data_IF_340987115280
#
_entry.id   IF_340987115280
#
_cell.length_a   1.000
_cell.length_b   1.000
_cell.length_c   1.000
_cell.angle_alpha   90.00
_cell.angle_beta   90.00
_cell.angle_gamma   90.00
#
_symmetry.space_group_name_H-M   'P 1'
#
loop_
_entity.id
_entity.type
_entity.pdbx_description
1 polymer ?
#
# COMPACT_ATOMS: atom_id res chain seq x y z
N UNK A 1 60.77 10.18 -12.20
CA UNK A 1 60.01 9.54 -13.33
C UNK A 1 58.76 9.03 -13.48
N UNK A 2 57.74 9.30 -14.65
CA UNK A 2 56.75 8.49 -14.48
C UNK A 2 56.40 7.10 -13.76
N UNK A 3 54.91 6.15 -14.14
CA UNK A 3 53.48 6.78 -14.41
C UNK A 3 52.68 5.99 -13.35
N UNK A 4 52.23 5.90 -12.27
CA UNK A 4 50.82 5.91 -12.79
C UNK A 4 49.58 4.41 -13.03
N UNK A 5 48.59 4.48 -12.46
CA UNK A 5 47.84 3.50 -12.35
C UNK A 5 47.35 2.72 -11.33
N UNK A 6 46.07 2.75 -10.69
CA UNK A 6 45.76 1.27 -10.26
C UNK A 6 44.35 1.70 -8.90
N UNK A 7 42.89 2.12 -9.70
CA UNK A 7 41.88 2.50 -8.94
C UNK A 7 42.01 1.07 -8.26
N UNK A 8 40.99 0.76 -6.90
CA UNK A 8 40.72 -0.21 -5.93
C UNK A 8 39.00 0.15 -6.29
N UNK A 9 38.44 -0.96 -6.86
CA UNK A 9 37.21 -1.48 -6.66
C UNK A 9 36.88 -2.16 -5.05
N UNK A 10 36.28 -1.87 -4.17
CA UNK A 10 35.38 -1.57 -3.17
C UNK A 10 34.11 -2.41 -3.57
N UNK A 11 33.69 -3.53 -3.86
CA UNK A 11 32.17 -4.43 -4.17
C UNK A 11 32.28 -5.11 -2.87
N UNK A 12 32.13 -4.38 -1.78
CA UNK A 12 31.11 -5.23 -0.46
C UNK A 12 30.68 -6.00 -0.99
N UNK A 13 30.58 -7.37 -1.01
CA UNK A 13 29.85 -8.59 -1.15
C UNK A 13 30.08 -9.17 0.94
N UNK A 14 28.89 -9.33 0.73
CA UNK A 14 28.79 -9.98 2.15
C UNK A 14 28.16 -11.43 2.33
N UNK A 15 28.74 -12.18 2.69
CA UNK A 15 28.91 -13.75 2.74
C UNK A 15 27.67 -14.04 2.93
N UNK A 16 26.80 -14.90 2.70
CA UNK A 16 26.09 -16.31 2.95
C UNK A 16 27.28 -17.36 3.79
N UNK A 17 27.02 -17.20 4.79
CA UNK A 17 28.28 -18.87 5.07
C UNK A 17 27.02 -19.99 5.63
N UNK A 18 26.29 -20.58 4.83
CA UNK A 18 26.13 -21.79 4.97
C UNK A 18 26.36 -23.32 5.39
N UNK A 19 26.70 -23.73 6.71
CA UNK A 19 27.43 -25.19 6.78
C UNK A 19 26.47 -26.17 6.17
N UNK A 20 26.83 -26.90 5.55
CA UNK A 20 26.30 -28.28 4.80
C UNK A 20 25.82 -29.82 6.10
N UNK A 21 24.64 -29.78 6.82
CA UNK A 21 24.64 -31.61 6.93
C UNK A 21 23.64 -32.19 5.90
N UNK A 22 24.09 -32.88 5.17
CA UNK A 22 23.79 -33.77 4.72
C UNK A 22 23.26 -35.04 5.27
N UNK A 23 21.48 -35.18 5.01
CA UNK A 23 21.37 -36.63 5.52
C UNK A 23 19.71 -37.17 4.61
N UNK A 24 20.75 -38.38 3.59
CA UNK A 24 19.70 -39.16 2.53
C UNK A 24 19.15 -39.82 3.43
N UNK A 25 17.74 -39.74 2.82
CA UNK A 25 16.57 -40.61 2.92
C UNK A 25 16.39 -40.75 1.14
N UNK A 26 16.55 -42.50 1.19
CA UNK A 26 15.86 -43.01 -0.35
C UNK A 26 14.71 -43.58 0.14
N UNK A 27 13.81 -43.64 -0.98
CA UNK A 27 12.88 -44.77 -1.22
C UNK A 27 11.49 -43.42 -2.36
N UNK A 28 11.30 -44.20 -3.25
CA UNK A 28 11.50 -45.74 -4.23
C UNK A 28 10.25 -45.76 -5.34
N UNK A 29 11.07 -45.64 -6.48
CA UNK A 29 9.85 -45.64 -7.62
C UNK A 29 8.54 -46.84 -7.34
N UNK A 30 7.36 -47.25 -8.03
CA UNK A 30 7.12 -47.86 -8.63
C UNK A 30 5.93 -47.29 -9.81
N UNK A 31 5.80 -47.68 -10.80
CA UNK A 31 4.94 -47.49 -12.17
C UNK A 31 4.23 -48.85 -12.03
N UNK A 32 2.76 -49.00 -12.07
CA UNK A 32 1.88 -49.81 -12.79
C UNK A 32 0.71 -48.67 -13.85
N UNK A 33 1.02 -48.79 -15.09
CA UNK A 33 0.27 -48.89 -16.34
C UNK A 33 -1.11 -49.62 -16.48
N UNK A 34 -1.93 -49.05 -17.55
CA UNK A 34 -2.98 -50.29 -17.76
C UNK A 34 -4.57 -49.95 -17.46
N UNK A 35 -5.48 -49.58 -18.20
CA UNK A 35 -5.80 -49.76 -19.98
C UNK A 35 -7.34 -50.05 -20.12
N UNK A 36 -8.07 -49.28 -20.79
CA UNK A 36 -9.19 -49.44 -21.82
C UNK A 36 -10.40 -49.48 -21.36
N UNK A 37 -11.94 -49.41 -22.13
CA UNK A 37 -12.38 -49.01 -22.96
C UNK A 37 -13.81 -49.11 -22.90
N UNK A 38 -14.59 -48.10 -23.91
CA UNK A 38 -16.37 -48.36 -25.00
C UNK A 38 -16.58 -47.48 -24.20
N UNK A 39 -17.49 -46.13 -24.56
CA UNK A 39 -18.39 -46.38 -25.95
C UNK A 39 -19.74 -46.56 -25.71
N UNK A 40 -20.69 -45.76 -26.35
CA UNK A 40 -20.94 -44.71 -27.35
C UNK A 40 -22.42 -44.57 -27.16
N UNK A 41 -22.69 -43.51 -28.40
CA UNK A 41 -24.21 -42.90 -28.78
C UNK A 41 -24.94 -42.34 -27.49
N UNK A 42 -25.91 -40.70 -28.50
CA UNK A 42 -25.85 -40.83 -29.44
C UNK A 42 -26.99 -39.42 -29.53
N UNK A 43 -27.38 -38.89 -30.26
CA UNK A 43 -28.60 -38.01 -30.67
C UNK A 43 -28.62 -36.52 -29.88
N UNK A 44 -28.70 -35.69 -30.31
CA UNK A 44 -29.08 -34.74 -32.01
C UNK A 44 -30.66 -34.42 -31.30
N UNK A 45 -30.83 -33.11 -31.28
CA UNK A 45 -31.48 -31.88 -32.16
C UNK A 45 -31.33 -30.41 -31.67
N UNK A 46 -31.61 -29.84 -32.84
CA UNK A 46 -31.90 -28.16 -32.69
C UNK A 46 -33.00 -28.28 -34.01
N UNK A 47 -33.69 -27.08 -33.40
CA UNK A 47 -33.86 -26.01 -33.94
C UNK A 47 -34.49 -24.79 -32.59
N UNK A 48 -34.54 -24.05 -33.33
CA UNK A 48 -34.51 -22.59 -34.30
C UNK A 48 -34.62 -21.11 -33.52
N UNK A 49 -33.83 -20.20 -34.48
CA UNK A 49 -34.17 -18.68 -34.57
C UNK A 49 -35.38 -18.17 -34.94
N UNK A 50 -35.65 -17.16 -34.41
CA UNK A 50 -36.19 -15.77 -35.98
C UNK A 50 -35.65 -14.63 -35.43
N UNK A 51 -34.51 -13.99 -36.35
CA UNK A 51 -34.47 -12.61 -36.96
C UNK A 51 -35.61 -11.75 -37.56
N UNK A 52 -35.52 -10.71 -37.42
CA UNK A 52 -35.75 -9.63 -38.22
C UNK A 52 -36.04 -8.37 -37.37
N UNK A 53 -35.65 -7.36 -37.48
CA UNK A 53 -35.44 -5.77 -38.11
C UNK A 53 -35.27 -4.69 -37.44
N UNK A 54 -34.32 -4.11 -38.85
CA UNK A 54 -33.84 -2.58 -38.61
C UNK A 54 -34.77 -1.90 -38.10
N UNK A 55 -34.89 -0.69 -37.91
CA UNK A 55 -34.84 0.80 -37.89
C UNK A 55 -34.22 1.94 -37.69
N UNK A 56 -33.24 2.16 -38.02
CA UNK A 56 -32.98 3.86 -38.60
C UNK A 56 -34.24 4.44 -39.38
N UNK A 57 -34.53 5.70 -38.51
CA UNK A 57 -33.83 7.03 -39.18
C UNK A 57 -34.75 8.18 -38.61
N UNK A 58 -34.48 8.99 -37.94
CA UNK A 58 -35.07 10.10 -38.47
C UNK A 58 -34.44 11.56 -37.28
N UNK A 59 -33.56 12.48 -38.11
CA UNK A 59 -32.87 13.68 -37.58
C UNK A 59 -33.72 14.60 -38.00
N UNK A 60 -33.96 15.83 -36.92
CA UNK A 60 -34.45 16.71 -37.31
C UNK A 60 -34.04 17.89 -36.27
N UNK A 61 -33.34 19.00 -37.64
CA UNK A 61 -32.88 20.37 -36.98
C UNK A 61 -33.96 21.21 -37.69
N UNK A 62 -33.85 22.74 -37.20
CA UNK A 62 -34.19 23.19 -36.00
C UNK A 62 -34.87 24.45 -36.35
N UNK A 63 -35.81 24.58 -35.46
CA UNK A 63 -37.17 25.85 -35.65
C UNK A 63 -36.44 27.19 -34.75
N UNK A 64 -36.20 27.87 -35.95
CA UNK A 64 -35.45 29.16 -35.44
C UNK A 64 -36.89 30.85 -35.12
N UNK A 65 -35.99 31.65 -34.87
CA UNK A 65 -37.25 32.84 -34.12
C UNK A 65 -38.11 32.96 -32.39
N UNK A 66 -36.94 33.71 -31.78
CA UNK A 66 -37.54 34.96 -32.05
C UNK A 66 -36.17 35.94 -30.42
N UNK A 67 -36.32 37.08 -31.37
CA UNK A 67 -35.28 38.18 -30.43
C UNK A 67 -35.86 38.69 -30.20
N UNK A 68 -35.82 39.38 -28.53
CA UNK A 68 -35.63 40.60 -28.08
C UNK A 68 -34.29 41.40 -27.51
N UNK A 69 -34.65 42.41 -28.41
CA UNK A 69 -33.58 43.89 -28.33
C UNK A 69 -33.23 43.91 -27.01
N UNK A 70 -32.07 44.53 -26.59
CA UNK A 70 -30.86 44.45 -25.63
C UNK A 70 -31.54 45.77 -24.44
N UNK A 71 -31.04 45.51 -23.49
CA UNK A 71 -30.73 46.34 -22.33
C UNK A 71 -29.40 46.61 -21.91
N UNK A 72 -28.75 47.41 -22.25
CA UNK A 72 -27.26 47.64 -21.94
C UNK A 72 -27.20 47.80 -20.25
N UNK A 73 -26.04 46.34 -19.65
CA UNK A 73 -25.80 46.12 -18.56
C UNK A 73 -24.36 46.34 -18.49
N UNK A 74 -23.92 47.07 -17.43
CA UNK A 74 -22.53 47.47 -17.53
C UNK A 74 -21.52 46.10 -17.14
N UNK A 75 -20.87 46.13 -18.28
CA UNK A 75 -19.39 44.88 -17.99
C UNK A 75 -18.94 45.52 -16.98
N UNK A 76 -19.35 44.76 -15.73
CA UNK A 76 -17.82 44.68 -14.71
C UNK A 76 -16.94 43.49 -14.80
N UNK A 77 -15.88 44.06 -15.61
CA UNK A 77 -14.37 43.28 -15.76
C UNK A 77 -14.32 43.01 -14.34
N UNK A 78 -14.85 41.93 -13.50
CA UNK A 78 -14.19 41.07 -12.85
C UNK A 78 -13.06 40.28 -13.04
N UNK A 79 -11.94 40.25 -12.90
CA UNK A 79 -10.93 39.12 -13.32
C UNK A 79 -11.11 38.60 -13.19
N UNK A 80 -11.22 37.33 -14.18
CA UNK A 80 -11.34 35.94 -13.64
C UNK A 80 -10.39 35.28 -12.65
N UNK A 81 -10.36 34.54 -11.72
CA UNK A 81 -9.71 34.09 -10.99
C UNK A 81 -8.11 33.91 -12.06
N UNK A 82 -6.98 34.18 -12.19
CA UNK A 82 -6.01 33.45 -12.48
C UNK A 82 -5.84 32.15 -11.95
N UNK A 83 -5.76 31.24 -12.82
CA UNK A 83 -5.71 30.14 -12.31
C UNK A 83 -4.44 29.98 -11.71
N UNK A 84 -4.30 30.30 -10.46
CA UNK A 84 -2.82 29.89 -9.39
C UNK A 84 -2.09 29.00 -9.77
N UNK A 85 -1.16 29.59 -10.60
CA UNK A 85 0.22 28.72 -11.50
C UNK A 85 0.19 27.39 -10.35
N UNK A 86 0.18 26.38 -10.86
CA UNK A 86 0.78 25.01 -10.36
C UNK A 86 1.87 24.57 -9.79
N UNK A 87 2.76 25.92 -9.35
CA UNK A 87 4.04 25.99 -8.98
C UNK A 87 4.16 25.12 -7.65
N UNK A 88 5.35 24.53 -7.86
CA UNK A 88 5.89 23.43 -6.68
C UNK A 88 6.74 24.50 -5.73
N UNK A 89 5.78 24.31 -4.17
CA UNK A 89 6.53 25.11 -3.44
C UNK A 89 7.95 24.78 -3.30
N UNK A 90 8.92 26.01 -2.45
CA UNK A 90 9.85 25.85 -2.00
C UNK A 90 10.10 25.22 -0.26
N UNK A 91 10.32 23.99 -0.21
CA UNK A 91 10.38 23.50 1.06
C UNK A 91 11.44 23.20 1.90
N UNK A 92 11.79 23.16 3.28
CA UNK A 92 12.07 22.08 4.38
C UNK A 92 11.62 21.49 5.62
N UNK A 93 12.16 20.69 5.45
CA UNK A 93 12.02 19.79 6.53
C UNK A 93 12.36 20.87 8.21
N UNK A 94 11.69 20.24 9.25
CA UNK A 94 12.04 20.73 10.67
C UNK A 94 11.42 19.94 11.42
N UNK A 95 11.46 19.46 12.36
CA UNK A 95 11.39 18.31 13.47
C UNK A 95 9.65 18.65 13.70
N UNK A 96 9.11 17.69 14.07
CA UNK A 96 7.69 18.05 14.41
C UNK A 96 7.36 18.03 15.63
N UNK A 97 8.39 17.21 16.50
CA UNK A 97 8.20 17.00 17.68
C UNK A 97 9.51 16.59 17.92
N UNK A 98 10.63 18.41 18.34
CA UNK A 98 11.73 18.11 19.30
C UNK A 98 12.30 17.64 20.43
N UNK A 99 11.16 17.44 21.29
CA UNK A 99 11.37 17.01 22.83
C UNK A 99 11.64 15.28 22.74
N UNK A 100 11.19 14.62 21.58
CA UNK A 100 10.55 13.33 21.91
C UNK A 100 11.22 12.63 20.69
N UNK A 101 11.57 11.16 20.97
CA UNK A 101 12.42 10.57 19.57
C UNK A 101 11.58 9.12 20.33
N UNK A 102 11.47 8.22 19.23
CA UNK A 102 10.87 7.00 18.95
C UNK A 102 12.33 5.75 18.50
N UNK A 103 11.87 4.91 18.34
CA UNK A 103 12.83 3.52 18.43
C UNK A 103 11.88 2.87 16.57
N UNK A 104 12.88 3.06 15.59
CA UNK A 104 12.17 2.84 14.43
C UNK A 104 10.66 2.92 14.73
N UNK A 105 9.95 4.43 14.65
CA UNK A 105 9.01 4.08 14.06
C UNK A 105 8.50 3.58 12.05
N UNK A 106 7.10 2.67 12.39
CA UNK A 106 6.88 2.58 11.64
C UNK A 106 5.29 3.24 10.72
N UNK A 107 4.49 3.90 11.46
CA UNK A 107 3.32 3.91 11.70
C UNK A 107 3.04 5.06 12.21
N UNK A 108 2.49 6.23 11.80
CA UNK A 108 1.71 7.50 12.33
C UNK A 108 0.22 7.95 11.88
N UNK A 109 -1.14 7.87 12.61
CA UNK A 109 -2.12 7.91 12.45
C UNK A 109 -2.52 9.01 13.70
N UNK A 110 -3.67 9.57 13.24
CA UNK A 110 -4.45 10.59 13.95
C UNK A 110 -5.71 9.86 14.94
N UNK A 111 -5.73 10.14 15.76
CA UNK A 111 -6.70 9.56 16.78
C UNK A 111 -7.86 9.92 16.32
N UNK A 112 -8.62 9.08 15.73
CA UNK A 112 -10.11 9.35 15.07
C UNK A 112 -11.45 9.51 16.75
N UNK A 113 -11.23 10.62 17.37
CA UNK A 113 -11.64 11.25 18.26
C UNK A 113 -11.60 12.75 18.46
N UNK A 114 -11.19 13.56 17.54
CA UNK A 114 -11.28 14.85 17.61
C UNK A 114 -10.13 15.18 18.59
N UNK A 115 -9.37 14.53 19.59
CA UNK A 115 -8.70 14.97 20.31
C UNK A 115 -7.19 15.78 20.45
N UNK A 116 -7.28 15.53 18.64
CA UNK A 116 -5.77 16.46 18.17
C UNK A 116 -4.53 15.01 18.28
N UNK A 117 -4.48 13.98 19.37
CA UNK A 117 -3.50 13.09 19.62
C UNK A 117 -3.12 12.27 17.74
N UNK A 118 -2.07 12.07 18.11
CA UNK A 118 -1.27 10.92 17.41
C UNK A 118 -1.01 10.08 17.60
N UNK A 119 -0.77 8.65 16.96
CA UNK A 119 -0.41 7.50 17.57
C UNK A 119 0.95 7.10 17.13
N UNK A 120 2.45 6.83 17.48
CA UNK A 120 3.44 6.22 16.65
C UNK A 120 3.58 4.98 17.08
N UNK A 121 3.62 4.15 16.05
CA UNK A 121 4.00 2.74 16.46
C UNK A 121 5.32 2.52 15.81
N UNK A 122 5.89 1.74 17.08
CA UNK A 122 7.83 1.36 16.93
C UNK A 122 7.64 -0.44 16.29
N UNK A 123 8.46 -0.68 15.53
CA UNK A 123 8.71 -1.82 15.13
C UNK A 123 9.08 -2.95 16.61
N UNK A 124 9.22 -2.55 17.14
CA UNK A 124 9.20 -3.16 18.54
C UNK A 124 8.09 -3.91 18.91
N UNK A 125 6.95 -3.45 18.58
CA UNK A 125 5.95 -3.78 19.44
C UNK A 125 5.49 -3.28 19.69
N UNK A 126 5.79 -1.54 20.41
CA UNK A 126 5.10 -0.67 21.18
C UNK A 126 4.38 -0.05 20.38
N UNK A 127 2.90 0.89 21.05
CA UNK A 127 2.51 2.06 20.34
C UNK A 127 2.60 3.29 21.20
N UNK A 128 2.60 4.56 21.12
CA UNK A 128 2.53 5.45 21.84
C UNK A 128 1.70 6.36 21.27
N UNK A 129 1.18 7.10 21.92
CA UNK A 129 0.69 8.36 21.68
C UNK A 129 1.00 9.41 22.65
N UNK A 130 0.61 11.17 21.78
CA UNK A 130 0.66 12.00 22.44
C UNK A 130 0.57 13.47 21.62
N UNK A 131 0.29 14.28 22.18
CA UNK A 131 -0.54 15.89 21.78
C UNK A 131 0.47 15.90 20.61
N UNK A 132 -0.86 16.27 19.24
CA UNK A 132 0.31 16.83 18.17
C UNK A 132 0.49 18.14 18.55
N UNK A 133 1.11 18.38 19.36
CA UNK A 133 2.26 19.63 19.81
C UNK A 133 3.12 19.84 19.66
N UNK A 134 4.35 20.49 18.71
CA UNK A 134 5.63 20.96 19.00
C UNK A 134 6.25 21.27 20.47
N UNK A 135 5.70 21.37 21.24
CA UNK A 135 6.17 21.54 22.57
C UNK A 135 6.17 20.41 23.59
N UNK A 136 5.34 19.29 22.89
CA UNK A 136 4.87 18.28 23.77
C UNK A 136 6.30 17.83 24.31
N UNK A 137 6.38 16.88 25.39
CA UNK A 137 7.86 16.90 26.49
C UNK A 137 7.83 15.33 26.62
N UNK A 138 6.53 14.50 26.25
CA UNK A 138 6.45 13.28 26.03
C UNK A 138 5.35 12.48 25.35
N UNK A 139 6.06 11.44 25.46
CA UNK A 139 4.91 10.17 24.61
C UNK A 139 4.58 9.46 25.59
N UNK A 140 3.18 9.18 25.57
CA UNK A 140 2.81 8.00 26.54
C UNK A 140 2.80 5.95 26.03
N UNK A 141 3.15 5.82 26.72
CA UNK A 141 2.94 4.40 25.95
C UNK A 141 1.49 3.72 26.29
N UNK A 142 0.82 3.85 24.93
CA UNK A 142 -0.15 3.08 24.78
C UNK A 142 -0.55 1.89 24.70
N UNK A 143 0.31 0.79 23.93
CA UNK A 143 0.06 -0.36 24.26
C UNK A 143 1.60 -1.00 24.05
N UNK A 144 1.88 -2.26 24.70
CA UNK A 144 2.93 -2.57 24.53
C UNK A 144 2.91 -4.65 24.16
N UNK A 145 2.82 -4.77 22.58
CA UNK A 145 2.96 -5.82 22.26
C UNK A 145 4.24 -6.46 22.11
N UNK A 146 5.38 -5.92 22.63
CA UNK A 146 6.70 -6.63 22.24
C UNK A 146 7.08 -8.08 22.84
N UNK A 147 6.17 -8.66 23.68
CA UNK A 147 6.04 -10.33 24.24
C UNK A 147 5.46 -10.89 22.68
N UNK A 148 4.57 -10.40 22.18
CA UNK A 148 3.88 -11.61 20.64
C UNK A 148 4.59 -10.86 19.81
N UNK A 149 4.98 -9.79 19.69
CA UNK A 149 6.40 -9.45 18.22
C UNK A 149 7.74 -9.82 18.17
N UNK A 150 7.96 -10.70 17.00
CA UNK A 150 9.64 -10.89 16.83
C UNK A 150 9.66 -10.20 15.89
N UNK A 151 10.25 -9.12 16.33
CA UNK A 151 11.28 -7.66 15.77
C UNK A 151 13.05 -8.28 15.21
N UNK A 152 13.09 -9.60 15.36
CA UNK A 152 14.76 -9.62 15.14
C UNK A 152 15.31 -9.88 13.75
N UNK A 153 14.63 -9.71 12.48
CA UNK A 153 15.14 -9.12 11.05
C UNK A 153 14.25 -7.90 10.89
N UNK A 154 15.23 -7.91 9.27
CA UNK A 154 14.88 -6.29 9.01
C UNK A 154 13.46 -5.76 8.50
N UNK A 155 12.55 -6.53 8.33
CA UNK A 155 11.53 -6.25 7.64
C UNK A 155 10.03 -6.55 8.61
N UNK A 156 10.55 -7.28 9.61
CA UNK A 156 9.72 -7.73 11.21
C UNK A 156 9.51 -7.02 12.38
N UNK A 157 8.41 -6.81 12.80
CA UNK A 157 7.85 -5.98 13.84
C UNK A 157 6.40 -5.68 13.86
N UNK A 158 6.11 -4.84 14.37
CA UNK A 158 4.75 -4.62 14.20
C UNK A 158 5.18 -3.38 13.16
N UNK A 159 3.73 -4.03 12.25
CA UNK A 159 4.31 -2.98 10.80
C UNK A 159 2.81 -2.06 10.23
N UNK A 160 1.87 -2.40 11.00
CA UNK A 160 0.85 -1.43 10.46
C UNK A 160 -0.16 -1.81 11.38
N UNK A 161 -0.97 -0.53 11.91
CA UNK A 161 -1.86 -0.07 12.67
C UNK A 161 -3.06 0.66 11.86
N UNK A 162 -4.32 0.13 12.54
CA UNK A 162 -5.57 1.14 11.56
C UNK A 162 -6.87 0.75 12.87
N UNK A 163 -7.24 2.57 13.10
CA UNK A 163 -8.45 2.22 13.72
C UNK A 163 -9.98 2.42 12.47
N UNK A 164 -10.52 1.61 13.56
CA UNK A 164 -11.73 1.28 13.07
C UNK A 164 -12.87 2.55 12.87
N UNK A 165 -13.42 2.82 11.43
CA UNK A 165 -13.89 3.84 11.02
C UNK A 165 -15.26 4.20 12.07
N UNK A 166 -15.33 3.27 13.34
CA UNK A 166 -16.46 3.57 14.39
C UNK A 166 -15.66 3.36 15.29
N UNK A 167 -14.47 3.62 15.48
CA UNK A 167 -13.58 3.51 16.87
C UNK A 167 -14.50 4.37 18.16
N UNK A 168 -14.85 5.49 18.19
CA UNK A 168 -15.29 5.97 19.03
C UNK A 168 -16.76 6.02 19.66
N UNK A 169 -17.43 4.91 18.80
CA UNK A 169 -18.09 3.46 19.38
C UNK A 169 -18.14 2.55 20.33
N UNK A 170 -17.38 1.68 18.93
CA UNK A 170 -16.71 0.07 19.63
C UNK A 170 -15.68 -0.25 20.36
N UNK A 171 -14.27 1.12 20.46
CA UNK A 171 -13.27 1.37 20.68
C UNK A 171 -12.01 -0.02 19.91
N UNK A 172 -12.01 -0.33 19.07
CA UNK A 172 -11.42 -1.62 17.98
C UNK A 172 -10.45 -0.58 17.10
N UNK A 173 -9.25 -1.06 17.20
CA UNK A 173 -8.25 -1.03 16.20
C UNK A 173 -7.85 -2.46 16.04
N UNK A 174 -6.85 -2.34 14.95
CA UNK A 174 -6.35 -3.71 14.20
C UNK A 174 -4.60 -3.45 14.16
N UNK A 175 -3.73 -4.59 14.41
CA UNK A 175 -2.27 -4.74 14.12
C UNK A 175 -2.11 -5.60 13.11
N UNK A 176 -0.71 -5.55 12.81
CA UNK A 176 -0.33 -6.61 11.66
C UNK A 176 1.22 -6.34 12.47
N UNK A 177 1.23 -7.63 12.66
CA UNK A 177 2.85 -8.06 13.22
C UNK A 177 3.50 -9.41 12.56
N UNK A 178 4.39 -9.43 12.60
CA UNK A 178 4.93 -10.98 12.67
C UNK A 178 5.45 -11.44 13.59
N UNK A 179 5.09 -12.77 14.15
CA UNK A 179 5.41 -13.24 15.14
C UNK A 179 6.69 -14.28 14.15
N UNK A 180 7.26 -15.09 15.17
CA UNK A 180 8.38 -16.33 14.48
C UNK A 180 8.29 -16.55 13.12
N UNK A 181 7.20 -16.99 12.89
CA UNK A 181 7.21 -17.32 11.14
C UNK A 181 5.73 -17.09 10.56
N UNK A 182 5.17 -16.09 10.89
CA UNK A 182 3.73 -15.92 10.59
C UNK A 182 3.68 -14.51 10.46
N UNK A 183 3.16 -13.58 9.30
CA UNK A 183 2.11 -12.25 9.85
C UNK A 183 1.01 -12.87 10.50
N UNK A 184 0.36 -11.83 11.44
CA UNK A 184 -0.64 -11.83 12.24
C UNK A 184 -1.55 -10.74 12.33
N UNK A 185 -2.54 -10.82 11.81
CA UNK A 185 -3.35 -9.27 12.07
C UNK A 185 -4.21 -9.77 13.07
N UNK A 186 -4.66 -8.87 13.72
CA UNK A 186 -5.39 -8.84 14.95
C UNK A 186 -6.07 -7.85 15.88
N UNK A 187 -6.98 -7.35 15.65
CA UNK A 187 -8.10 -6.73 16.62
C UNK A 187 -7.95 -7.11 18.10
N UNK A 188 -8.18 -5.34 18.65
CA UNK A 188 -7.54 -5.15 20.27
C UNK A 188 -8.97 -4.03 20.24
N UNK A 189 -9.32 -4.27 21.68
CA UNK A 189 -10.30 -3.04 21.72
C UNK A 189 -9.70 -2.48 23.44
N UNK A 190 -10.45 -1.15 23.31
CA UNK A 190 -10.10 -0.04 24.81
C UNK A 190 -11.40 -0.90 25.82
N UNK A 191 -10.63 -0.49 26.77
CA UNK A 191 -11.67 -0.75 27.89
C UNK A 191 -12.18 0.49 28.14
N UNK A 192 -13.61 0.66 28.54
CA UNK A 192 -14.77 1.46 28.67
C UNK A 192 -14.90 2.46 29.91
N UNK A 193 -14.03 1.99 30.64
CA UNK A 193 -13.52 2.35 32.11
C UNK A 193 -12.81 3.55 32.21
N UNK A 194 -13.27 4.96 32.33
CA UNK A 194 -11.96 5.79 31.91
C UNK A 194 -10.99 5.51 33.29
N UNK A 195 -9.66 6.18 32.93
CA UNK A 195 -9.53 6.77 30.94
C UNK A 195 -9.46 5.40 30.44
N UNK A 196 -9.86 5.63 28.87
CA UNK A 196 -10.10 4.55 28.36
C UNK A 196 -8.26 4.09 27.71
N UNK A 197 -8.11 2.61 27.92
CA UNK A 197 -6.67 1.79 28.03
C UNK A 197 -7.14 0.87 27.16
N UNK A 198 -6.08 0.57 26.25
CA UNK A 198 -5.99 -0.60 25.37
C UNK A 198 -5.96 -2.05 26.48
N UNK A 199 -6.42 -2.94 25.83
CA UNK A 199 -6.37 -4.35 26.71
C UNK A 199 -5.88 -5.56 26.38
N UNK A 200 -4.81 -5.27 26.26
CA UNK A 200 -3.44 -6.40 25.80
C UNK A 200 -4.15 -8.46 25.75
N UNK A 201 -5.26 -7.96 27.31
CA UNK A 201 -5.70 -9.43 27.18
C UNK A 201 -6.97 -9.76 25.91
N UNK A 202 -7.60 -7.92 25.13
CA UNK A 202 -8.53 -8.40 24.05
C UNK A 202 -8.38 -9.06 22.51
N UNK A 203 -7.09 -9.21 22.58
CA UNK A 203 -6.39 -9.71 21.76
C UNK A 203 -7.48 -10.34 20.62
N UNK A 204 -7.87 -10.26 19.69
CA UNK A 204 -8.60 -11.44 18.56
C UNK A 204 -7.62 -11.26 17.42
N UNK A 205 -7.46 -12.54 16.73
CA UNK A 205 -6.98 -12.59 15.61
C UNK A 205 -7.72 -13.34 14.72
N UNK A 206 -7.54 -12.35 13.57
CA UNK A 206 -8.26 -12.54 12.41
C UNK A 206 -8.15 -13.58 11.53
N UNK A 207 -6.72 -12.95 11.46
CA UNK A 207 -5.89 -13.98 10.14
C UNK A 207 -4.48 -14.30 10.42
N UNK A 208 -4.09 -15.59 10.02
CA UNK A 208 -2.80 -15.50 10.51
C UNK A 208 -2.45 -16.09 8.99
N UNK A 209 -1.05 -15.73 8.26
CA UNK A 209 -0.21 -15.93 6.99
C UNK A 209 1.18 -16.78 7.73
N UNK A 210 1.50 -17.75 7.31
CA UNK A 210 3.00 -17.93 7.11
C UNK A 210 3.48 -17.69 6.19
N UNK A 211 4.51 -17.29 6.57
CA UNK A 211 5.80 -17.18 6.19
C UNK A 211 7.16 -17.47 6.18
N UNK A 212 7.14 -18.02 4.37
CA UNK A 212 8.27 -18.66 4.13
C UNK A 212 9.92 -17.73 4.48
N UNK A 213 10.27 -16.27 4.35
CA UNK A 213 11.43 -15.94 4.54
C UNK A 213 11.31 -14.78 5.60
N UNK A 214 12.39 -13.95 5.79
CA UNK A 214 12.02 -13.09 6.79
C UNK A 214 11.66 -11.85 6.51
N UNK A 215 11.53 -11.72 5.31
CA UNK A 215 11.40 -10.34 4.38
C UNK A 215 10.64 -10.34 3.37
N UNK A 216 10.12 -9.24 3.37
CA UNK A 216 8.55 -8.92 2.23
C UNK A 216 7.66 -9.52 3.11
N UNK A 217 7.25 -8.85 4.33
CA UNK A 217 6.40 -9.01 5.11
C UNK A 217 5.22 -8.36 5.24
N UNK A 218 5.26 -6.89 4.09
CA UNK A 218 4.26 -6.14 3.87
C UNK A 218 3.98 -5.52 5.03
N UNK A 219 2.84 -5.20 5.33
CA UNK A 219 2.43 -5.20 6.57
C UNK A 219 1.27 -3.67 6.87
N UNK A 220 1.04 -2.66 5.98
CA UNK A 220 0.40 -1.87 5.90
C UNK A 220 -1.42 -2.32 6.28
N UNK A 221 -2.01 -1.76 6.89
CA UNK A 221 -3.44 -1.43 7.27
C UNK A 221 -4.44 -0.45 7.00
N UNK A 222 -5.21 -0.15 6.32
CA UNK A 222 -5.61 0.81 6.36
C UNK A 222 -7.30 0.64 6.08
N UNK A 223 -8.32 0.54 6.59
CA UNK A 223 -9.94 1.33 6.19
C UNK A 223 -10.32 1.59 5.10
N UNK A 224 -10.44 0.90 3.90
CA UNK A 224 -11.30 1.93 2.83
C UNK A 224 -12.42 2.40 3.06
N UNK A 225 -12.96 3.50 2.08
CA UNK A 225 -13.74 4.35 2.08
C UNK A 225 -15.61 3.08 1.99
N UNK A 226 -15.14 1.76 1.61
CA UNK A 226 -16.44 1.24 1.69
C UNK A 226 -16.25 0.82 3.17
N UNK A 227 -15.34 0.69 4.19
CA UNK A 227 -15.79 0.11 5.43
C UNK A 227 -15.05 -0.63 5.69
N UNK A 228 -14.58 -1.65 4.30
CA UNK A 228 -13.36 -2.92 4.78
C UNK A 228 -12.11 -2.25 5.51
N UNK A 229 -11.60 -3.48 5.77
CA UNK A 229 -9.90 -3.71 5.96
C UNK A 229 -9.57 -3.99 4.99
N UNK A 230 -8.44 -3.18 4.43
CA UNK A 230 -7.58 -3.62 3.57
C UNK A 230 -6.00 -4.02 4.16
N UNK A 231 -5.32 -4.79 3.63
CA UNK A 231 -4.33 -5.55 4.26
C UNK A 231 -2.93 -5.74 2.80
N UNK A 232 -2.00 -5.07 3.24
CA UNK A 232 -0.90 -5.23 2.38
C UNK A 232 -0.02 -6.33 2.40
N UNK A 233 0.29 -7.21 1.68
CA UNK A 233 0.83 -8.38 1.85
C UNK A 233 1.99 -8.63 1.20
N UNK A 234 3.65 -8.98 1.37
CA UNK A 234 4.82 -8.77 0.49
C UNK A 234 4.23 -10.69 0.11
N UNK A 235 5.55 -10.95 -1.02
CA UNK A 235 4.99 -12.47 -1.47
C UNK A 235 6.06 -13.48 -0.48
N UNK A 236 6.17 -13.12 0.44
CA UNK A 236 7.14 -13.85 1.88
C UNK A 236 8.27 -13.93 1.35
N UNK A 237 9.15 -13.06 0.69
CA UNK A 237 10.88 -12.97 0.48
C UNK A 237 11.28 -14.21 -0.12
N UNK A 238 12.65 -13.33 -0.19
CA UNK A 238 13.91 -14.54 -1.08
C UNK A 238 13.65 -13.56 -2.79
N UNK A 239 15.07 -13.72 -3.20
CA UNK A 239 15.05 -13.41 -4.08
C UNK A 239 14.14 -13.81 -5.37
N UNK A 240 13.11 -12.93 -5.96
CA UNK A 240 12.55 -13.55 -7.22
C UNK A 240 11.40 -14.56 -6.84
N UNK A 241 10.48 -14.17 -5.94
CA UNK A 241 9.77 -14.84 -5.26
C UNK A 241 9.66 -16.56 -5.86
N UNK A 242 10.21 -17.17 -5.27
CA UNK A 242 10.83 -18.51 -5.67
C UNK A 242 9.83 -19.53 -5.50
N UNK A 243 8.67 -19.29 -4.34
CA UNK A 243 7.52 -20.45 -4.60
C UNK A 243 6.33 -19.77 -5.51
N UNK A 244 6.97 -18.18 -6.24
CA UNK A 244 5.35 -17.34 -6.97
C UNK A 244 4.22 -17.43 -6.15
N UNK A 245 3.94 -16.79 -5.23
CA UNK A 245 3.21 -16.72 -4.26
C UNK A 245 2.48 -15.59 -4.57
N UNK A 246 3.33 -14.77 -5.27
CA UNK A 246 2.51 -13.02 -6.00
C UNK A 246 1.56 -13.54 -6.91
N UNK A 247 1.45 -14.17 -7.50
CA UNK A 247 0.97 -14.71 -9.05
C UNK A 247 -0.08 -16.16 -8.39
N UNK A 248 0.26 -16.77 -7.42
CA UNK A 248 -0.80 -18.00 -6.37
C UNK A 248 -2.04 -17.60 -5.88
N UNK A 249 -2.73 -17.40 -6.76
CA UNK A 249 -4.33 -16.76 -5.69
C UNK A 249 -4.70 -18.23 -5.07
N UNK A 250 -3.77 -18.86 -4.42
CA UNK A 250 -4.20 -19.64 -3.14
C UNK A 250 -3.42 -19.10 -2.34
N UNK A 251 -2.87 -18.16 -2.45
CA UNK A 251 -1.72 -18.14 -1.34
C UNK A 251 -2.46 -16.53 -1.14
N UNK A 252 -1.82 -16.24 0.22
CA UNK A 252 -2.62 -14.44 0.76
C UNK A 252 -1.21 -13.70 0.63
N UNK A 253 0.11 -13.85 -0.14
CA UNK A 253 1.31 -13.33 -0.25
C UNK A 253 1.19 -12.68 -1.42
N UNK A 254 1.67 -11.54 -1.63
CA UNK A 254 2.07 -10.56 -2.78
C UNK A 254 0.64 -10.23 -3.05
N UNK A 255 -0.16 -9.37 -2.03
CA UNK A 255 -1.57 -8.97 -2.43
C UNK A 255 -1.71 -8.04 -1.71
N UNK A 256 -2.80 -7.47 -2.39
CA UNK A 256 -3.82 -6.65 -1.13
C UNK A 256 -4.55 -6.96 -1.15
N UNK A 257 -5.12 -7.51 0.21
CA UNK A 257 -6.24 -8.11 1.02
C UNK A 257 -7.01 -6.91 1.17
N UNK A 258 -8.99 -7.75 1.47
CA UNK A 258 -9.66 -6.78 1.74
C UNK A 258 -10.96 -7.89 2.40
N UNK A 259 -10.93 -7.37 3.54
CA UNK A 259 -12.53 -8.44 4.52
C UNK A 259 -12.87 -7.36 5.32
N UNK A 260 -14.39 -7.96 5.69
CA UNK A 260 -15.12 -7.51 6.26
C UNK A 260 -14.70 -7.74 7.50
N UNK A 261 -15.20 -7.10 8.74
CA UNK A 261 -14.49 -7.10 10.28
C UNK A 261 -16.15 -6.52 10.66
N UNK A 262 -17.04 -6.08 10.33
CA UNK A 262 -18.18 -5.49 11.03
C UNK A 262 -19.21 -7.13 10.88
N UNK A 263 -19.50 -7.65 9.43
CA UNK A 263 -20.08 -8.77 9.43
C UNK A 263 -19.52 -9.86 9.72
N UNK A 264 -19.66 -10.64 11.00
CA UNK A 264 -19.46 -11.86 11.78
C UNK A 264 -20.43 -12.92 11.68
N UNK A 265 -20.05 -14.07 10.18
CA UNK A 265 -21.28 -15.21 10.11
C UNK A 265 -20.50 -16.34 11.05
N UNK A 266 -21.54 -17.23 11.90
CA UNK A 266 -21.02 -17.89 12.81
C UNK A 266 -20.15 -18.17 13.64
N UNK A 267 -19.82 -17.01 13.87
CA UNK A 267 -18.69 -16.97 15.48
C UNK A 267 -17.13 -16.65 14.48
N UNK A 268 -17.18 -16.52 13.03
CA UNK A 268 -15.72 -15.92 12.63
C UNK A 268 -15.93 -14.35 12.73
N UNK A 269 -14.16 -14.31 12.88
CA UNK A 269 -13.80 -12.93 13.48
C UNK A 269 -14.05 -11.79 12.15
N UNK A 270 -14.44 -13.01 11.18
CA UNK A 270 -14.58 -11.50 9.65
C UNK A 270 -15.13 -12.21 8.89
N UNK A 271 -16.01 -12.08 7.69
CA UNK A 271 -16.20 -12.36 6.37
C UNK A 271 -15.27 -11.82 5.11
N UNK A 272 -15.96 -12.32 4.31
CA UNK A 272 -15.67 -11.68 2.71
C UNK A 272 -16.63 -10.97 2.50
N UNK A 273 -16.41 -9.32 1.52
CA UNK A 273 -17.12 -8.64 1.17
C UNK A 273 -17.84 -9.45 -0.48
N UNK A 274 -19.21 -9.68 -0.77
CA UNK A 274 -19.74 -10.02 -1.61
C UNK A 274 -19.48 -9.55 -2.64
N UNK A 275 -18.67 -8.54 -2.86
CA UNK A 275 -18.36 -8.03 -4.20
C UNK A 275 -16.68 -8.13 -4.35
N UNK A 276 -15.94 -9.02 -3.60
CA UNK A 276 -14.64 -9.58 -3.24
C UNK A 276 -14.40 -10.13 -4.86
N UNK A 277 -13.33 -10.11 -5.88
CA UNK A 277 -13.10 -10.41 -7.28
C UNK A 277 -13.11 -11.95 -7.11
N UNK A 278 -13.11 -12.62 -5.89
CA UNK A 278 -13.14 -13.66 -6.05
C UNK A 278 -13.81 -15.13 -4.97
N UNK A 279 -14.80 -13.75 -4.50
CA UNK A 279 -15.58 -14.24 -3.66
C UNK A 279 -16.49 -15.77 -4.61
N UNK A 280 -16.93 -16.68 -3.61
CA UNK A 280 -17.66 -17.80 -4.11
C UNK A 280 -17.07 -18.62 -5.04
N UNK A 281 -16.01 -18.28 -5.32
CA UNK A 281 -15.15 -19.53 -6.60
C UNK A 281 -14.64 -20.80 -5.95
N UNK A 282 -14.84 -21.38 -6.86
CA UNK A 282 -15.06 -23.75 -6.60
C UNK A 282 -13.38 -23.70 -6.95
N UNK A 283 -12.61 -22.69 -7.05
CA UNK A 283 -11.26 -22.87 -7.64
C UNK A 283 -10.35 -23.18 -6.12
N UNK A 284 -10.66 -22.76 -4.92
CA UNK A 284 -10.25 -22.88 -3.86
C UNK A 284 -9.17 -21.87 -3.83
N UNK A 285 -9.42 -20.58 -4.53
CA UNK A 285 -8.46 -19.74 -4.89
C UNK A 285 -9.09 -18.30 -3.20
N UNK A 286 -8.09 -17.81 -2.64
CA UNK A 286 -8.28 -17.01 -1.65
C UNK A 286 -9.35 -15.62 -1.95
N UNK A 287 -10.39 -15.99 -1.02
CA UNK A 287 -11.62 -14.77 -1.61
C UNK A 287 -11.06 -13.63 -0.46
N UNK A 288 -10.68 -13.75 0.16
CA UNK A 288 -9.37 -12.39 0.88
C UNK A 288 -8.83 -11.10 -0.14
N UNK A 289 -8.43 -12.10 -1.68
CA UNK A 289 -7.69 -10.98 -2.58
C UNK A 289 -8.63 -10.17 -3.07
N UNK A 290 -8.26 -8.85 -2.79
CA UNK A 290 -8.75 -7.79 -3.72
C UNK A 290 -7.35 -7.15 -5.12
N UNK A 291 -6.50 -7.38 -5.08
CA UNK A 291 -5.60 -7.49 -5.96
C UNK A 291 -4.21 -8.14 -5.43
N UNK A 292 -3.19 -8.38 -6.85
CA UNK A 292 -2.68 -9.38 -6.71
C UNK A 292 -1.49 -9.02 -7.65
N UNK A 293 0.06 -10.12 -7.24
CA UNK A 293 1.24 -9.95 -8.62
C UNK A 293 1.97 -8.74 -7.93
N UNK A 294 1.86 -8.32 -6.24
CA UNK A 294 2.53 -7.39 -5.59
C UNK A 294 4.26 -8.42 -4.94
N UNK A 295 5.26 -7.65 -5.29
CA UNK A 295 6.30 -8.17 -4.62
C UNK A 295 6.49 -7.76 -3.27
N UNK A 296 6.28 -6.45 -2.53
CA UNK A 296 6.28 -6.25 -1.31
C UNK A 296 5.45 -4.66 -1.19
N UNK A 297 4.04 -4.68 -1.06
CA UNK A 297 3.30 -3.65 -1.17
C UNK A 297 3.68 -2.55 0.29
N UNK A 298 4.53 -1.94 0.73
CA UNK A 298 4.76 -1.39 1.62
C UNK A 298 4.34 -0.34 2.32
N UNK A 299 3.22 0.78 1.45
CA UNK A 299 2.51 1.03 2.10
C UNK A 299 1.77 1.78 1.23
N UNK A 300 0.53 1.56 1.66
CA UNK A 300 -0.76 2.41 0.65
C UNK A 300 -1.66 3.34 1.34
N UNK A 301 -2.54 4.26 0.67
CA UNK A 301 -3.40 4.95 1.18
C UNK A 301 -4.73 5.13 0.18
N UNK A 302 -5.70 5.21 1.01
CA UNK A 302 -7.19 5.89 -0.25
C UNK A 302 -7.06 7.03 -0.20
N UNK A 303 -7.09 7.83 -1.42
CA UNK A 303 -7.27 9.56 -1.71
C UNK A 303 -8.92 9.35 -1.95
N UNK A 304 -9.67 9.38 -1.20
CA UNK A 304 -10.85 10.03 -0.79
C UNK A 304 -10.94 10.62 -1.61
N UNK A 305 -10.78 12.04 -1.90
CA UNK A 305 -11.37 12.64 -2.80
C UNK A 305 -11.61 12.62 -4.90
N UNK A 306 -10.28 11.75 -4.65
CA UNK A 306 -9.89 10.87 -6.24
C UNK A 306 -10.88 9.44 -6.65
N UNK A 307 -11.01 8.87 -5.18
CA UNK A 307 -11.48 7.75 -5.26
C UNK A 307 -10.55 6.68 -5.65
N UNK A 308 -9.23 6.82 -5.23
CA UNK A 308 -7.96 5.90 -5.56
C UNK A 308 -7.45 5.26 -4.48
N UNK A 309 -6.97 4.51 -4.79
CA UNK A 309 -6.40 3.48 -3.61
C UNK A 309 -4.84 3.32 -4.62
N UNK A 310 -3.77 4.33 -3.43
CA UNK A 310 -1.91 4.38 -4.59
C UNK A 310 -1.34 3.36 -3.47
N UNK A 311 -0.47 2.66 -4.20
CA UNK A 311 0.26 1.53 -3.51
C UNK A 311 1.55 1.63 -4.01
N UNK A 312 2.23 1.45 -3.09
CA UNK A 312 4.28 2.02 -3.58
C UNK A 312 4.58 0.61 -3.22
N UNK A 313 4.88 -0.16 -4.13
CA UNK A 313 5.85 -1.47 -4.34
C UNK A 313 7.11 -1.61 -4.14
N UNK A 314 7.74 -2.84 -3.17
CA UNK A 314 9.27 -2.19 -3.19
C UNK A 314 10.16 -3.37 -4.21
N UNK A 315 11.10 -2.95 -5.10
CA UNK A 315 10.94 -3.24 -6.06
C UNK A 315 12.20 -4.26 -6.02
N UNK A 316 13.04 -5.37 -6.98
CA UNK A 316 13.70 -6.35 -6.60
C UNK A 316 15.44 -5.45 -6.38
N UNK A 317 15.78 -5.13 -7.82
CA UNK A 317 16.99 -4.37 -8.22
C UNK A 317 17.10 -3.34 -8.65
N UNK A 318 16.20 -3.25 -9.83
CA UNK A 318 16.19 -2.84 -10.94
C UNK A 318 15.27 -1.38 -10.61
N UNK A 319 14.14 -1.51 -10.36
CA UNK A 319 12.77 -0.53 -10.85
C UNK A 319 12.11 -0.63 -9.46
N UNK A 320 11.85 0.41 -8.47
CA UNK A 320 10.40 0.68 -7.41
C UNK A 320 9.48 1.28 -8.51
N UNK A 321 8.10 1.16 -7.98
CA UNK A 321 7.17 1.43 -8.58
C UNK A 321 5.58 1.97 -7.55
N UNK A 322 5.11 2.83 -8.01
CA UNK A 322 3.72 3.48 -7.36
C UNK A 322 2.96 2.88 -8.31
N UNK A 323 1.79 2.19 -7.74
CA UNK A 323 -0.01 2.03 -8.94
C UNK A 323 -0.94 3.08 -8.03
N UNK A 324 -1.64 2.63 -9.03
CA UNK A 324 -3.37 2.61 -8.51
C UNK A 324 -3.76 1.17 -8.26
N UNK A 325 -4.72 1.26 -7.75
CA UNK A 325 -4.40 -0.31 -7.57
C UNK A 325 -6.14 -0.25 -7.58
N UNK A 326 -6.70 -1.18 -8.56
CA UNK A 326 -8.25 -1.64 -8.64
C UNK A 326 -8.38 -2.96 -8.33
N UNK A 327 -9.89 -3.24 -7.99
CA UNK A 327 -9.91 -4.50 -7.95
C UNK A 327 -10.02 -5.91 -8.91
N UNK A 328 -9.39 -6.51 -8.37
CA UNK A 328 -9.20 -7.90 -9.37
C UNK A 328 -7.87 -8.01 -10.56
N UNK A 329 -7.09 -6.58 -10.23
CA UNK A 329 -6.33 -6.52 -11.19
C UNK A 329 -4.75 -7.44 -10.84
N UNK A 330 -4.17 -7.63 -12.08
CA UNK A 330 -2.49 -8.29 -11.64
C UNK A 330 -1.66 -7.18 -11.66
N UNK A 331 -0.77 -7.16 -10.75
CA UNK A 331 0.50 -5.93 -10.95
C UNK A 331 1.74 -6.91 -11.59
N UNK A 332 1.72 -7.95 -11.91
CA UNK A 332 2.75 -8.48 -12.93
C UNK A 332 4.05 -9.17 -11.92
N UNK A 333 4.12 -8.94 -10.69
CA UNK A 333 5.61 -9.53 -9.79
C UNK A 333 5.02 -11.12 -9.60
N UNK A 334 5.85 -12.17 -9.86
CA UNK A 334 7.17 -11.65 -10.71
C UNK A 334 7.74 -11.89 -11.86
N UNK A 335 6.76 -11.66 -12.74
CA UNK A 335 6.73 -11.73 -13.98
C UNK A 335 7.54 -10.20 -14.53
N UNK A 336 6.75 -9.26 -14.12
CA UNK A 336 7.71 -8.08 -14.12
C UNK A 336 8.19 -7.69 -13.30
N UNK A 337 8.93 -6.50 -13.16
CA UNK A 337 9.30 -5.46 -11.74
C UNK A 337 9.92 -4.31 -12.98
N UNK A 338 8.30 -3.51 -12.44
CA UNK A 338 7.93 -2.59 -12.77
C UNK A 338 7.66 -2.54 -14.22
N UNK A 339 7.73 -1.62 -14.95
CA UNK A 339 7.08 -1.89 -16.74
C UNK A 339 8.63 -3.01 -17.40
N UNK A 340 9.35 -3.53 -17.05
CA UNK A 340 10.05 -4.46 -17.65
C UNK A 340 9.83 -5.78 -17.34
N UNK A 341 10.53 -6.91 -17.83
CA UNK A 341 10.60 -8.21 -17.68
C UNK A 341 11.72 -8.64 -16.45
N UNK A 342 10.81 -9.58 -15.37
CA UNK A 342 12.07 -9.94 -14.53
C UNK A 342 12.67 -11.17 -15.06
N UNK A 343 14.07 -11.49 -14.92
CA UNK A 343 15.15 -12.54 -15.42
C UNK A 343 14.31 -13.37 -14.86
N UNK A 344 14.50 -14.87 -15.38
CA UNK A 344 15.43 -14.84 -16.72
C UNK A 344 14.67 -14.52 -18.15
N UNK A 345 13.75 -14.10 -18.33
CA UNK A 345 12.62 -13.64 -18.85
C UNK A 345 13.13 -11.97 -19.39
N UNK A 346 13.60 -12.42 -20.80
CA UNK A 346 13.78 -10.69 -21.36
C UNK A 346 12.45 -10.65 -22.22
N UNK A 347 11.70 -11.50 -22.54
CA UNK A 347 10.47 -11.06 -23.02
C UNK A 347 9.02 -12.20 -23.07
N UNK A 348 8.86 -10.80 -21.79
CA UNK A 348 7.61 -11.45 -21.12
C UNK A 348 6.17 -10.73 -21.71
N UNK A 349 5.10 -11.40 -21.36
CA UNK A 349 4.07 -11.31 -22.20
C UNK A 349 3.07 -9.92 -20.64
N UNK A 350 2.66 -8.75 -21.38
CA UNK A 350 1.99 -8.13 -20.78
C UNK A 350 0.45 -8.16 -20.87
N UNK A 351 -0.04 -9.53 -21.37
CA UNK A 351 -1.33 -9.16 -21.10
C UNK A 351 -1.85 -9.69 -20.04
N UNK A 352 -2.82 -8.91 -19.57
CA UNK A 352 -3.82 -9.09 -18.11
C UNK A 352 -3.08 -8.79 -17.02
N UNK A 353 -1.85 -7.97 -17.45
CA UNK A 353 -0.95 -6.68 -16.43
C UNK A 353 -1.10 -6.04 -16.37
N UNK A 354 -1.48 -4.84 -15.12
CA UNK A 354 -1.36 -3.27 -15.09
C UNK A 354 -0.14 -3.08 -14.65
N UNK A 355 0.06 -2.22 -15.14
CA UNK A 355 1.33 -1.30 -15.21
C UNK A 355 1.51 -0.63 -14.09
N UNK A 356 2.53 -0.06 -13.65
CA UNK A 356 2.59 1.28 -12.47
C UNK A 356 2.34 2.27 -13.49
N UNK A 357 1.27 2.93 -12.62
CA UNK A 357 1.60 5.10 -12.69
C UNK A 357 2.88 5.55 -12.71
N UNK A 358 3.31 5.11 -12.23
CA UNK A 358 5.01 5.79 -12.14
C UNK A 358 5.94 4.77 -11.97
N UNK A 359 7.52 4.86 -12.16
CA UNK A 359 8.52 4.15 -11.83
C UNK A 359 9.65 4.84 -11.65
N UNK A 360 10.85 4.43 -11.01
CA UNK A 360 11.93 4.78 -11.25
C UNK A 360 13.24 3.54 -10.80
N UNK A 361 14.21 4.41 -11.35
CA UNK A 361 15.32 3.08 -11.70
C UNK A 361 16.35 2.81 -10.70
N UNK A 362 16.82 2.03 -10.12
CA UNK A 362 17.98 2.17 -9.12
C UNK A 362 19.42 2.44 -10.46
N UNK A 363 20.22 2.89 -9.76
CA UNK A 363 20.47 3.93 -8.07
C UNK A 363 19.63 4.65 -7.80
N UNK A 364 18.90 5.78 -8.59
CA UNK A 364 18.16 6.84 -7.93
C UNK A 364 16.96 6.78 -6.96
N UNK A 365 16.73 5.87 -6.60
CA UNK A 365 16.33 5.27 -5.34
C UNK A 365 16.25 3.54 -5.16
N UNK A 366 16.13 3.20 -4.09
CA UNK A 366 16.47 1.60 -3.86
C UNK A 366 15.50 1.12 -2.83
N UNK A 367 14.20 1.69 -2.37
CA UNK A 367 13.16 1.28 -1.63
C UNK A 367 12.24 2.55 -1.36
N UNK A 368 11.62 2.13 -2.13
CA UNK A 368 10.13 2.67 -2.46
C UNK A 368 9.45 3.10 -1.04
N UNK A 369 9.13 4.00 -0.67
CA UNK A 369 8.46 4.12 1.03
C UNK A 369 6.84 4.30 1.00
N UNK A 370 6.16 4.75 -0.16
CA UNK A 370 5.11 5.54 -0.47
C UNK A 370 4.81 6.60 0.40
N UNK A 371 3.85 6.73 0.48
CA UNK A 371 3.33 8.22 1.47
C UNK A 371 1.77 8.73 1.20
N UNK A 372 1.18 9.86 0.93
CA UNK A 372 0.28 10.58 0.82
C UNK A 372 -0.43 11.70 0.03
N UNK A 373 -1.59 11.62 -0.71
CA UNK A 373 -1.61 12.72 -1.38
C UNK A 373 -1.91 14.05 -0.22
N UNK A 374 -1.34 14.65 -0.50
CA UNK A 374 -1.53 16.20 0.59
C UNK A 374 -2.54 17.47 0.10
N UNK A 375 -3.75 17.14 1.34
CA UNK A 375 -4.87 17.88 1.59
C UNK A 375 -4.88 18.73 2.28
N UNK A 376 -3.61 18.51 3.09
CA UNK A 376 -3.51 20.05 4.38
C UNK A 376 -3.55 21.39 3.83
N UNK A 377 -3.55 22.37 5.06
CA UNK A 377 -4.24 23.66 4.62
C UNK A 377 -2.65 24.50 4.37
N UNK A 378 -1.54 24.27 5.34
CA UNK A 378 -0.71 24.53 5.30
C UNK A 378 0.66 25.24 4.38
N UNK A 379 -0.01 24.14 3.30
CA UNK A 379 0.88 24.34 2.11
C UNK A 379 0.28 24.59 0.94
N UNK A 380 -0.52 25.54 0.57
CA UNK A 380 -1.59 25.54 -0.68
C UNK A 380 -0.94 24.88 -2.15
N UNK A 381 0.90 25.06 -2.46
CA UNK A 381 0.96 24.56 -3.59
C UNK A 381 1.54 23.15 -3.54
N UNK A 382 1.11 22.00 -2.41
CA UNK A 382 1.27 20.64 -2.52
C UNK A 382 -0.72 20.27 -2.41
N UNK A 383 -1.23 20.91 -2.54
CA UNK A 383 -2.68 20.27 -2.03
C UNK A 383 -3.12 19.73 -3.72
N UNK A 384 -3.59 18.46 -3.73
CA UNK A 384 -3.91 16.92 -4.09
C UNK A 384 -2.43 16.33 -5.13
N UNK A 385 -0.71 16.59 -4.64
CA UNK A 385 0.35 16.37 -4.96
C UNK A 385 0.43 14.86 -4.07
N UNK A 386 0.32 13.89 -4.83
CA UNK A 386 0.89 12.46 -4.07
C UNK A 386 2.24 12.48 -3.53
N UNK A 387 2.44 12.71 -1.92
CA UNK A 387 4.06 12.84 -1.63
C UNK A 387 4.26 11.95 -1.19
N UNK A 388 5.58 11.51 -1.56
CA UNK A 388 5.98 9.87 -1.23
C UNK A 388 7.71 9.83 -0.77
N UNK A 389 8.82 8.83 -0.14
CA UNK A 389 10.29 9.14 -0.35
C UNK A 389 10.82 7.62 -0.13
N UNK A 390 11.80 7.68 -0.24
CA UNK A 390 12.85 6.53 -0.48
C UNK A 390 13.69 6.28 0.75
N UNK A 391 13.08 4.98 1.28
CA UNK A 391 13.90 4.42 2.50
C UNK A 391 15.44 4.80 2.46
N UNK A 392 15.77 4.25 1.83
CA UNK A 392 17.85 4.26 1.52
C UNK A 392 18.48 5.66 1.38
N UNK A 393 17.31 6.21 0.40
CA UNK A 393 18.25 7.45 -0.16
C UNK A 393 17.67 8.99 0.83
N UNK A 394 16.78 8.31 1.41
CA UNK A 394 15.88 9.63 2.04
C UNK A 394 15.18 10.96 1.16
N UNK A 395 15.50 10.88 -0.72
CA UNK A 395 14.90 11.34 -1.50
C UNK A 395 13.15 11.55 -1.12
N UNK A 396 12.70 12.97 -1.05
CA UNK A 396 11.51 12.82 -1.31
C UNK A 396 10.78 13.89 -2.60
N UNK A 397 9.69 13.21 -2.92
CA UNK A 397 8.86 13.63 -4.07
C UNK A 397 7.38 13.82 -4.43
N UNK A 398 7.04 15.11 -4.99
CA UNK A 398 5.38 14.97 -5.20
C UNK A 398 5.39 14.65 -6.68
N UNK A 399 3.96 13.79 -6.82
CA UNK A 399 3.98 13.23 -7.69
C UNK A 399 2.39 13.73 -7.61
N UNK A 400 1.83 14.32 -9.48
CA UNK A 400 0.86 14.93 -10.15
C UNK A 400 0.25 13.85 -10.80
N UNK A 401 -0.88 14.00 -11.05
CA UNK A 401 -1.49 12.89 -12.27
C UNK A 401 -2.37 14.08 -12.89
N UNK A 402 -2.60 13.91 -14.22
CA UNK A 402 -3.42 14.97 -14.67
C UNK A 402 -4.83 13.89 -14.72
N UNK A 403 -6.07 14.42 -15.56
CA UNK A 403 -7.51 13.83 -15.64
C UNK A 403 -6.63 12.07 -16.79
N UNK A 404 -5.89 12.31 -17.53
CA UNK A 404 -5.29 10.54 -18.29
C UNK A 404 -4.48 10.23 -17.50
N UNK A 405 -4.34 10.01 -16.40
CA UNK A 405 -3.46 9.86 -15.40
C UNK A 405 -2.19 9.73 -15.97
N UNK A 406 -1.73 10.93 -16.62
CA UNK A 406 -0.28 11.34 -17.11
C UNK A 406 0.92 11.60 -15.99
N UNK A 407 1.50 11.22 -15.26
CA UNK A 407 2.62 11.38 -14.40
C UNK A 407 3.30 12.78 -14.81
N UNK A 408 3.24 14.15 -13.88
CA UNK A 408 4.51 15.12 -13.26
C UNK A 408 5.02 14.86 -12.08
N UNK A 409 6.06 14.05 -11.81
CA UNK A 409 6.97 14.03 -10.57
C UNK A 409 7.90 15.27 -10.55
N UNK A 410 8.17 15.07 -9.26
CA UNK A 410 9.27 16.77 -8.79
C UNK A 410 9.96 16.26 -7.62
N UNK A 411 11.28 16.28 -7.75
CA UNK A 411 12.16 16.00 -6.77
C UNK A 411 11.69 17.25 -5.48
N UNK A 412 10.99 17.36 -4.46
CA UNK A 412 11.02 17.69 -3.21
C UNK A 412 12.09 18.55 -2.72
N UNK A 413 12.67 17.54 -2.02
CA UNK A 413 13.18 17.49 -0.79
C UNK A 413 14.51 16.05 -0.76
N UNK A 414 15.82 16.62 -1.00
CA UNK A 414 17.07 15.94 -0.61
C UNK A 414 17.23 15.94 0.42
N UNK A 415 16.97 14.78 1.72
CA UNK A 415 16.92 14.53 3.06
C UNK A 415 18.20 13.59 3.27
N UNK A 416 19.02 13.07 4.44
CA UNK A 416 19.69 12.47 4.47
C UNK A 416 18.63 11.05 5.88
N UNK A 417 17.47 11.38 6.23
CA UNK A 417 16.39 10.45 6.84
C UNK A 417 16.48 8.98 5.88
N UNK A 418 16.38 8.42 7.23
CA UNK A 418 16.19 6.86 6.97
C UNK A 418 14.07 6.70 6.71
N UNK A 419 13.24 7.04 5.48
CA UNK A 419 12.42 7.29 5.41
C UNK A 419 11.31 5.91 5.72
N UNK A 420 10.80 5.65 6.96
CA UNK A 420 10.07 4.49 6.94
C UNK A 420 8.82 4.62 6.84
N UNK A 421 8.31 5.77 6.91
CA UNK A 421 7.00 5.94 6.93
C UNK A 421 6.63 6.93 6.61
N UNK A 422 5.69 7.91 6.10
CA UNK A 422 4.44 8.50 6.31
C UNK A 422 3.47 8.56 7.19
N UNK A 423 2.74 9.86 7.13
CA UNK A 423 1.39 9.40 8.01
C UNK A 423 0.80 11.28 8.14
N UNK A 424 -0.52 11.11 8.32
CA UNK A 424 -1.37 12.54 8.02
C UNK A 424 -1.43 12.92 9.84
N UNK A 425 -2.28 14.47 9.95
CA UNK A 425 -2.79 14.78 11.41
C UNK A 425 -4.07 14.37 10.83
N UNK A 426 -5.07 15.26 11.71
CA UNK A 426 -6.53 15.11 11.45
C UNK A 426 -6.56 16.54 10.48
N UNK A 427 -6.01 17.17 10.49
CA UNK A 427 -5.93 17.98 9.10
C UNK A 427 -5.40 18.00 8.13
N UNK A 428 -4.77 16.74 7.76
CA UNK A 428 -4.13 16.06 6.73
C UNK A 428 -2.82 16.85 6.24
N UNK A 429 -2.06 17.03 7.11
CA UNK A 429 -0.91 17.78 7.02
C UNK A 429 -0.15 16.36 7.47
N UNK A 430 1.08 16.62 6.63
CA UNK A 430 2.04 15.31 6.05
C UNK A 430 3.13 15.32 7.55
N UNK A 431 2.94 14.50 8.14
CA UNK A 431 4.46 13.89 9.03
C UNK A 431 5.27 12.80 8.28
N UNK A 432 6.61 12.71 8.08
CA UNK A 432 7.76 12.40 7.99
C UNK A 432 8.16 10.92 8.95
N UNK A 433 7.74 10.16 8.66
CA UNK A 433 9.07 9.28 10.01
C UNK A 433 10.35 9.00 9.58
N UNK A 434 11.60 9.13 10.00
CA UNK A 434 12.78 8.53 10.22
C UNK A 434 12.98 7.45 10.75
N UNK A 435 13.43 6.58 10.85
CA UNK A 435 13.77 4.77 11.56
C UNK A 435 14.80 5.78 12.72
N UNK A 436 15.05 6.60 12.62
CA UNK A 436 16.51 6.89 13.54
C UNK A 436 16.00 7.30 14.83
N UNK A 437 14.33 7.61 14.38
CA UNK A 437 13.70 8.31 15.73
C UNK A 437 12.96 9.42 15.61
N UNK A 438 13.50 10.55 14.77
CA UNK A 438 12.70 11.43 14.75
C UNK A 438 11.76 11.51 13.79
N UNK A 439 10.72 12.20 13.89
CA UNK A 439 8.81 12.99 13.40
C UNK A 439 9.67 14.48 12.63
N UNK A 440 9.07 14.15 11.11
CA UNK A 440 9.86 15.65 10.97
C UNK A 440 8.12 16.46 10.22
N UNK A 441 7.85 17.09 9.45
CA UNK A 441 6.79 18.09 9.08
C UNK A 441 7.40 19.17 7.83
N UNK A 442 6.62 19.72 6.94
CA UNK A 442 6.93 20.45 6.06
C UNK A 442 6.93 21.91 6.16
N UNK A 443 8.07 23.08 5.66
CA UNK A 443 7.88 24.36 6.21
C UNK A 443 7.80 24.61 4.98
N UNK A 444 6.57 25.47 4.08
CA UNK A 444 7.27 26.78 3.21
C UNK A 444 8.60 27.16 3.37
N UNK A 445 8.98 27.85 2.37
CA UNK A 445 10.51 29.11 2.44
C UNK A 445 9.78 29.74 1.88
N UNK A 446 9.40 30.81 2.47
CA UNK A 446 8.83 32.23 2.22
C UNK A 446 9.74 33.43 1.62
N UNK A 447 10.04 33.39 0.01
CA UNK A 447 11.11 33.90 -1.02
C UNK A 447 11.23 35.22 -1.14
#
# INVERSE_FOLDING_TARGET
MFFAFGCGDFVMLWCFHEEERCQTVRYGIFFILFILLFSAAGCSEKPSQPSITDQQTAAEQPLSTEQPRGTEQPTSTEPSPVAEENVWPALKLVEAYPNVSFNQPLEFLPAPDGSNRVFIVEKSGKIYTLDNDPEVKTANLFLDLSSRVDSSASEKGLLGMAFHPRFEENGFFYVNYTNRSQTVIARYTLDRDPPLQPMIQSEQVLLTIPQPYQNHNGGHLDFGPDGYLYIGTGDGGSAGDPQGQAQNLKSLLGKILRIDVDQNQNGDLYSIPLDNPLEGNLKGYREEIYAYGFRNPWKFCFDLKNSRLWVADVGQNTVEEIDIVEKGLNYGWNRMEGSLCYPPSNDCSKEGLQLPIWEYKHPLGKSITGGYPYYGNRIAGLSGTYVYGDFVTGLIWGLRLDHDFVPENKLLIESNLKISSFGIDQNNEIYILDFQGKIYKFQEIIQ
#
